data_IF_243910090424
#
_entry.id   IF_243910090424
#
_cell.length_a   1.000
_cell.length_b   1.000
_cell.length_c   1.000
_cell.angle_alpha   90.00
_cell.angle_beta   90.00
_cell.angle_gamma   90.00
#
_symmetry.space_group_name_H-M   'P 1'
#
loop_
_entity.id
_entity.type
_entity.pdbx_description
1 polymer ?
#
# COMPACT_ATOMS: atom_id res chain seq x y z
N UNK A 1 -25.20 -4.75 -5.07
CA UNK A 1 -24.49 -5.78 -5.89
C UNK A 1 -23.23 -5.20 -6.67
N UNK A 2 -23.76 -4.54 -7.87
CA UNK A 2 -22.68 -4.06 -8.57
C UNK A 2 -22.06 -3.02 -8.19
N UNK A 3 -22.22 -2.56 -7.24
CA UNK A 3 -21.29 -1.42 -6.34
C UNK A 3 -20.14 -1.92 -5.80
N UNK A 4 -20.36 -3.41 -4.74
CA UNK A 4 -19.63 -3.95 -4.36
C UNK A 4 -18.50 -4.74 -5.31
N UNK A 5 -18.96 -4.88 -6.33
CA UNK A 5 -18.16 -5.77 -7.55
C UNK A 5 -17.88 -4.21 -8.02
N UNK A 6 -17.61 -3.66 -8.11
CA UNK A 6 -16.98 -2.08 -8.63
C UNK A 6 -16.08 -2.33 -7.40
N UNK A 7 -16.28 -1.89 -6.46
CA UNK A 7 -15.36 -1.34 -5.63
C UNK A 7 -14.60 -2.57 -4.88
N UNK A 8 -14.82 -3.76 -5.31
CA UNK A 8 -13.76 -4.58 -5.43
C UNK A 8 -12.84 -4.75 -6.11
N UNK A 9 -12.93 -4.50 -7.82
CA UNK A 9 -12.15 -5.00 -9.11
C UNK A 9 -11.79 -3.18 -8.88
N UNK A 10 -11.82 -2.08 -8.21
CA UNK A 10 -11.54 -1.14 -8.18
C UNK A 10 -10.28 -1.19 -7.08
N UNK A 11 -10.61 -1.76 -5.81
CA UNK A 11 -9.66 -2.11 -4.98
C UNK A 11 -8.39 -2.59 -5.46
N UNK A 12 -8.92 -3.90 -5.94
CA UNK A 12 -7.92 -4.70 -6.45
C UNK A 12 -6.70 -4.05 -7.62
N UNK A 13 -7.16 -3.46 -8.66
CA UNK A 13 -6.18 -2.28 -9.25
C UNK A 13 -5.53 -1.38 -8.35
N UNK A 14 -6.16 -1.08 -7.68
CA UNK A 14 -5.36 0.03 -6.67
C UNK A 14 -4.34 -0.62 -5.96
N UNK A 15 -4.41 -2.10 -5.52
CA UNK A 15 -3.76 -2.75 -4.32
C UNK A 15 -2.43 -2.84 -5.31
N UNK A 16 -2.21 -2.88 -6.42
CA UNK A 16 -1.01 -3.36 -7.66
C UNK A 16 -0.50 -2.05 -7.64
N UNK A 17 -1.20 -1.17 -7.92
CA UNK A 17 -0.70 0.24 -8.09
C UNK A 17 -0.18 0.41 -6.98
N UNK A 18 -0.26 0.51 -5.81
CA UNK A 18 0.11 1.00 -4.54
C UNK A 18 1.02 -0.39 -4.36
N UNK A 19 1.87 -0.96 -4.74
CA UNK A 19 2.82 -1.95 -4.42
C UNK A 19 3.96 -1.24 -4.86
N UNK A 20 4.01 -0.19 -5.94
CA UNK A 20 5.21 0.34 -6.72
C UNK A 20 5.92 1.35 -5.56
N UNK A 21 4.91 2.68 -5.56
CA UNK A 21 5.17 3.32 -4.18
C UNK A 21 5.43 2.97 -2.87
N UNK A 22 5.00 2.06 -2.57
CA UNK A 22 5.32 1.58 -0.93
C UNK A 22 6.67 0.51 -1.38
N UNK A 23 7.01 0.08 -1.92
CA UNK A 23 8.32 -0.34 -2.27
C UNK A 23 9.63 0.58 -2.17
N UNK A 24 9.20 2.05 -2.65
CA UNK A 24 10.05 3.44 -3.09
C UNK A 24 10.09 3.75 -2.02
N UNK A 25 8.89 3.97 -0.92
CA UNK A 25 8.94 4.14 0.80
C UNK A 25 9.70 3.38 1.46
N UNK A 26 9.68 1.95 1.46
CA UNK A 26 10.03 1.17 2.33
C UNK A 26 11.63 1.33 1.95
N UNK A 27 12.11 1.58 0.41
CA UNK A 27 13.90 1.44 0.10
C UNK A 27 14.28 2.75 0.48
N UNK A 28 13.25 4.13 0.64
CA UNK A 28 13.83 5.26 0.98
C UNK A 28 14.07 5.47 2.43
N UNK A 29 13.17 4.57 3.45
CA UNK A 29 13.09 4.22 4.99
C UNK A 29 14.29 3.71 5.44
N UNK A 30 14.69 2.42 4.49
CA UNK A 30 16.06 1.50 4.87
C UNK A 30 17.19 2.14 5.16
N UNK A 31 17.25 2.76 3.47
CA UNK A 31 18.82 3.82 3.14
C UNK A 31 18.93 4.61 4.19
N UNK A 32 18.02 5.01 5.21
CA UNK A 32 17.82 6.07 6.03
C UNK A 32 18.53 5.31 7.24
N UNK A 33 17.59 4.26 7.41
CA UNK A 33 17.95 3.48 9.24
C UNK A 33 18.53 2.31 8.72
N UNK A 34 19.33 2.25 7.79
CA UNK A 34 19.97 0.66 7.71
C UNK A 34 19.71 -0.65 8.17
N UNK A 35 17.90 -0.68 8.41
CA UNK A 35 17.64 -1.62 8.35
C UNK A 35 17.79 -3.09 8.01
N UNK A 36 17.73 -4.14 9.51
CA UNK A 36 18.10 -5.19 8.37
C UNK A 36 17.09 -5.94 7.31
N UNK A 37 17.67 -6.63 6.23
CA UNK A 37 16.62 -7.20 5.35
C UNK A 37 15.30 -8.18 5.79
N UNK A 38 15.65 -8.72 7.04
CA UNK A 38 14.88 -9.73 7.86
C UNK A 38 13.31 -8.67 8.07
N UNK A 39 13.46 -7.32 8.51
CA UNK A 39 12.36 -6.95 8.93
C UNK A 39 12.05 -5.94 6.71
N UNK A 40 12.19 -6.14 6.26
CA UNK A 40 12.28 -5.51 5.07
C UNK A 40 10.44 -6.18 4.67
N UNK A 41 10.27 -7.19 4.40
CA UNK A 41 9.62 -7.78 3.96
C UNK A 41 7.93 -6.63 5.16
N UNK A 42 8.25 -6.93 6.44
CA UNK A 42 7.35 -6.72 7.23
C UNK A 42 6.92 -5.01 7.24
N UNK A 43 8.22 -3.87 6.90
CA UNK A 43 7.81 -2.99 6.36
C UNK A 43 7.06 -2.85 5.48
N UNK A 44 7.28 -3.19 4.48
CA UNK A 44 6.90 -3.65 2.71
C UNK A 44 5.05 -3.99 2.96
N UNK A 45 4.92 -4.76 3.63
CA UNK A 45 3.51 -5.31 4.33
C UNK A 45 2.76 -4.27 5.05
N UNK A 46 3.00 -3.56 5.83
CA UNK A 46 2.77 -2.41 6.54
C UNK A 46 2.34 -1.46 6.14
N UNK A 47 3.56 -0.80 5.31
CA UNK A 47 3.15 0.46 4.36
C UNK A 47 2.27 0.22 3.46
N UNK A 48 2.35 -0.17 2.67
CA UNK A 48 1.86 -1.47 1.43
C UNK A 48 -0.21 -1.17 2.13
N UNK A 49 -0.16 -2.18 3.65
CA UNK A 49 -1.71 -1.99 3.67
C UNK A 49 -1.87 -0.05 4.58
N UNK A 50 -0.65 0.33 4.69
CA UNK A 50 -1.53 1.49 5.50
C UNK A 50 -1.31 2.09 4.26
N UNK A 51 -0.51 2.47 3.11
CA UNK A 51 -1.27 3.18 1.57
C UNK A 51 -2.45 3.15 0.88
N UNK A 52 -2.50 1.75 1.08
CA UNK A 52 -3.53 1.31 0.46
C UNK A 52 -5.11 1.69 1.57
N UNK A 53 -5.24 1.42 2.21
CA UNK A 53 -6.09 2.46 3.91
C UNK A 53 -6.03 3.34 3.39
N UNK A 54 -5.56 4.46 3.30
CA UNK A 54 -5.22 5.87 3.05
C UNK A 54 -5.92 6.50 2.17
N UNK A 55 -5.74 5.56 0.60
CA UNK A 55 -6.25 5.86 -0.30
C UNK A 55 -7.75 5.28 -0.24
N UNK A 56 -8.40 4.01 0.37
CA UNK A 56 -9.59 3.70 0.23
C UNK A 56 -10.60 4.91 1.25
N UNK A 57 -9.87 5.44 2.00
CA UNK A 57 -10.53 6.22 3.03
C UNK A 57 -10.65 7.45 2.07
N UNK A 58 -10.13 7.81 1.16
CA UNK A 58 -9.75 9.07 0.71
C UNK A 58 -10.66 8.84 -0.12
N UNK A 59 -10.71 8.08 -1.11
CA UNK A 59 -11.64 7.65 -2.16
C UNK A 59 -13.13 7.86 -1.39
N UNK A 60 -13.38 7.40 -0.46
CA UNK A 60 -14.62 7.81 0.21
C UNK A 60 -15.25 8.71 0.80
N UNK A 61 -14.16 9.50 1.27
CA UNK A 61 -14.53 10.46 2.07
C UNK A 61 -13.99 11.46 1.61
N UNK A 62 -13.26 11.88 0.14
CA UNK A 62 -12.79 13.01 0.13
C UNK A 62 -13.18 13.37 -1.50
#
# INVERSE_FOLDING_TARGET
MLEIVLTLVFSIVMLVFMAFPAMKIVEGVEKVFAIPEKWHNLLLILTTILLSLLIGLYLKFG
#
